data_IF_233588101097
#
_entry.id   IF_233588101097
#
_cell.length_a   1.000
_cell.length_b   1.000
_cell.length_c   1.000
_cell.angle_alpha   90.00
_cell.angle_beta   90.00
_cell.angle_gamma   90.00
#
_symmetry.space_group_name_H-M   'P 1'
#
loop_
_entity.id
_entity.type
_entity.pdbx_description
1 polymer ?
#
# COMPACT_ATOMS: atom_id res chain seq x y z
N UNK A 1 -6.42 -9.35 -11.57
CA UNK A 1 -4.98 -9.36 -10.93
C UNK A 1 -5.13 -8.44 -10.12
N UNK A 2 -4.78 -8.68 -8.42
CA UNK A 2 -4.87 -7.36 -7.77
C UNK A 2 -2.55 -6.69 -8.25
N UNK A 3 -3.22 -5.40 -7.95
CA UNK A 3 -1.99 -4.52 -7.54
C UNK A 3 -1.81 -4.41 -6.30
N UNK A 4 -0.55 -3.93 -5.56
CA UNK A 4 -0.07 -3.43 -4.20
C UNK A 4 0.63 -2.92 -3.75
N UNK A 5 0.44 -1.91 -2.60
CA UNK A 5 1.57 -1.34 -2.47
C UNK A 5 1.52 -1.44 -0.89
N UNK A 6 2.79 -1.67 -0.34
CA UNK A 6 3.05 -2.26 1.36
C UNK A 6 3.44 -0.17 1.91
N UNK A 7 2.93 0.18 2.70
CA UNK A 7 3.22 1.23 3.49
C UNK A 7 3.49 0.95 5.05
N UNK A 8 4.95 1.32 5.07
CA UNK A 8 5.08 0.92 6.46
C UNK A 8 6.16 2.51 7.35
N UNK A 9 5.88 2.06 8.80
CA UNK A 9 6.59 3.56 9.22
C UNK A 9 8.10 2.97 9.90
N UNK A 10 9.27 3.43 9.33
CA UNK A 10 10.33 3.02 9.75
C UNK A 10 10.59 3.39 11.19
N UNK A 11 11.23 2.85 12.16
CA UNK A 11 11.87 2.87 12.67
C UNK A 11 12.75 3.70 13.37
N UNK A 12 14.05 3.56 12.55
CA UNK A 12 15.02 4.17 11.93
C UNK A 12 14.74 5.92 11.04
N UNK A 13 14.13 6.16 10.77
CA UNK A 13 13.45 7.23 10.02
C UNK A 13 13.30 6.96 8.47
N UNK A 14 14.32 5.98 8.05
CA UNK A 14 14.53 5.54 6.94
C UNK A 14 13.83 3.89 6.41
N UNK A 15 13.05 3.73 4.84
CA UNK A 15 13.32 2.39 4.83
C UNK A 15 14.31 1.92 4.17
N UNK A 16 14.59 0.83 4.26
CA UNK A 16 15.78 0.09 3.53
C UNK A 16 15.45 -1.33 3.30
N UNK A 17 16.29 -1.61 2.22
CA UNK A 17 16.20 -3.04 1.64
C UNK A 17 16.38 -4.53 3.06
N UNK A 18 17.51 -3.88 3.51
CA UNK A 18 17.69 -4.99 4.81
C UNK A 18 16.41 -5.26 5.97
N UNK A 19 15.72 -3.69 6.13
CA UNK A 19 14.55 -3.86 6.85
C UNK A 19 13.64 -4.58 6.17
N UNK A 20 12.98 -5.02 5.13
CA UNK A 20 11.95 -5.79 4.23
C UNK A 20 12.33 -7.35 4.13
N UNK A 21 13.74 -7.37 4.26
CA UNK A 21 13.96 -8.82 4.09
C UNK A 21 13.79 -9.43 5.78
N UNK A 22 14.40 -8.38 6.32
CA UNK A 22 13.74 -9.36 7.60
C UNK A 22 12.74 -9.30 7.92
N UNK A 23 11.83 -8.25 7.72
CA UNK A 23 9.90 -8.73 7.30
C UNK A 23 9.76 -9.40 6.49
N UNK A 24 10.26 -9.97 5.22
CA UNK A 24 9.84 -10.79 4.99
C UNK A 24 9.80 -12.33 5.22
N UNK A 25 11.09 -12.22 6.28
CA UNK A 25 11.73 -13.55 7.04
C UNK A 25 11.02 -13.93 8.04
N UNK A 26 10.72 -12.87 8.93
CA UNK A 26 9.82 -12.63 10.35
C UNK A 26 8.82 -12.19 10.97
N UNK A 27 8.11 -11.50 9.99
CA UNK A 27 6.62 -10.50 10.18
C UNK A 27 6.12 -11.97 10.95
N UNK A 28 5.77 -12.98 10.20
CA UNK A 28 4.34 -13.98 10.48
C UNK A 28 5.21 -14.50 11.94
N UNK A 29 6.00 -14.61 12.36
CA UNK A 29 6.50 -15.25 13.79
C UNK A 29 6.31 -14.38 14.84
N UNK A 30 5.39 -15.13 15.53
CA UNK A 30 4.69 -14.49 17.03
C UNK A 30 5.91 -14.43 18.01
N UNK A 31 6.99 -15.50 18.07
CA UNK A 31 7.85 -14.98 19.45
C UNK A 31 8.96 -14.08 18.80
N UNK A 32 8.75 -13.31 17.44
CA UNK A 32 9.34 -12.00 17.53
C UNK A 32 9.39 -10.66 18.03
N UNK A 33 10.71 -10.68 19.18
CA UNK A 33 10.38 -9.40 20.22
C UNK A 33 10.16 -8.47 19.64
N UNK A 34 9.47 -7.52 20.38
CA UNK A 34 9.01 -6.16 19.74
C UNK A 34 10.14 -5.24 19.05
N UNK A 35 11.22 -5.15 20.21
CA UNK A 35 12.55 -4.36 20.33
C UNK A 35 13.08 -4.38 18.72
N UNK A 36 13.12 -5.72 18.35
CA UNK A 36 13.94 -6.08 17.00
C UNK A 36 12.73 -5.68 15.70
N UNK A 37 11.65 -5.46 15.64
CA UNK A 37 10.67 -4.90 15.12
C UNK A 37 11.35 -4.20 14.36
N UNK A 38 11.29 -3.94 13.03
CA UNK A 38 12.00 -2.09 11.82
C UNK A 38 11.23 -1.32 11.51
N UNK A 39 9.58 -1.68 12.19
CA UNK A 39 9.04 -0.81 11.76
C UNK A 39 7.69 -0.63 12.92
N UNK A 40 7.29 0.32 13.14
CA UNK A 40 6.98 1.39 14.35
C UNK A 40 5.34 0.59 14.63
N UNK A 41 4.77 -0.05 15.68
CA UNK A 41 3.57 -0.59 15.72
C UNK A 41 2.62 0.74 15.52
N UNK A 42 1.65 0.45 14.95
CA UNK A 42 0.35 1.25 14.71
C UNK A 42 -0.98 0.96 15.29
N UNK A 43 -1.72 1.75 15.42
CA UNK A 43 -3.26 1.38 15.47
C UNK A 43 -4.22 1.74 14.99
N UNK A 44 -4.54 0.58 13.97
CA UNK A 44 -5.34 0.66 12.95
C UNK A 44 -6.66 1.48 12.74
N UNK A 45 -7.27 1.80 13.97
CA UNK A 45 -8.59 2.27 14.23
C UNK A 45 -7.88 3.85 13.73
N UNK A 46 -6.72 4.43 15.00
CA UNK A 46 -6.56 5.64 14.92
C UNK A 46 -6.05 5.95 13.38
N UNK A 47 -5.78 5.35 12.65
CA UNK A 47 -4.93 5.69 11.12
C UNK A 47 -6.18 5.44 10.11
N UNK A 48 -7.37 4.64 10.60
CA UNK A 48 -8.22 4.88 9.76
C UNK A 48 -8.98 5.92 10.32
N UNK A 49 -9.18 6.79 11.51
CA UNK A 49 -9.43 7.97 11.52
C UNK A 49 -8.70 9.04 10.85
N UNK A 50 -7.23 9.04 10.79
CA UNK A 50 -7.02 9.87 10.07
C UNK A 50 -6.80 9.72 8.67
N UNK A 51 -6.92 8.60 7.85
CA UNK A 51 -7.48 8.58 6.55
C UNK A 51 -9.07 9.14 6.08
N UNK A 52 -9.85 9.05 7.24
CA UNK A 52 -11.28 9.45 6.91
C UNK A 52 -11.78 11.58 6.72
N UNK A 53 -10.41 11.51 8.26
CA UNK A 53 -9.94 12.97 8.18
C UNK A 53 -9.87 13.45 6.45
N UNK A 54 -8.95 13.00 5.49
CA UNK A 54 -8.45 13.31 4.54
C UNK A 54 -9.68 13.05 3.31
N UNK A 55 -10.46 12.26 3.60
CA UNK A 55 -11.59 11.42 2.67
C UNK A 55 -12.46 11.08 3.25
N UNK A 56 -13.29 11.62 4.11
CA UNK A 56 -14.53 11.62 4.51
C UNK A 56 -15.53 10.42 3.82
N UNK A 57 -15.30 10.01 2.59
CA UNK A 57 -16.52 9.67 1.37
C UNK A 57 -15.41 7.73 1.62
N UNK A 58 -14.75 7.59 1.95
CA UNK A 58 -14.45 6.00 2.62
C UNK A 58 -15.40 5.27 3.20
N UNK A 59 -15.74 3.89 3.10
CA UNK A 59 -16.64 3.15 3.48
C UNK A 59 -15.43 2.10 4.48
N UNK A 60 -15.18 2.19 5.57
CA UNK A 60 -14.93 1.58 6.58
C UNK A 60 -15.34 0.26 6.90
N UNK A 61 -14.84 -0.79 6.54
CA UNK A 61 -14.92 -2.42 7.22
C UNK A 61 -14.27 -2.98 8.38
N UNK A 62 -14.75 -3.54 9.25
CA UNK A 62 -13.90 -4.63 10.23
C UNK A 62 -12.67 -4.99 9.83
N UNK A 63 -11.55 -5.35 9.74
CA UNK A 63 -11.03 -6.66 9.55
C UNK A 63 -9.95 -7.16 10.50
N UNK A 64 -9.72 -8.54 10.62
CA UNK A 64 -9.32 -9.32 11.26
C UNK A 64 -8.42 -8.61 12.30
N UNK A 65 -8.42 -9.84 13.58
CA UNK A 65 -7.84 -8.80 14.50
C UNK A 65 -7.41 -7.62 15.11
N UNK A 66 -8.81 -6.77 14.74
CA UNK A 66 -8.46 -5.17 15.07
C UNK A 66 -8.14 -4.50 13.71
N UNK A 67 -8.01 -5.43 12.89
CA UNK A 67 -7.74 -4.32 11.80
C UNK A 67 -8.49 -3.63 11.19
N UNK A 68 -8.67 -2.91 10.19
CA UNK A 68 -9.68 -2.07 9.47
C UNK A 68 -9.07 -2.13 8.26
N UNK A 69 -10.32 -2.38 7.23
CA UNK A 69 -10.53 -2.04 5.89
C UNK A 69 -11.42 -0.41 5.41
N UNK A 70 -10.33 0.30 4.59
CA UNK A 70 -11.26 1.18 4.02
C UNK A 70 -11.03 1.14 2.26
N UNK A 71 -12.65 1.26 2.14
CA UNK A 71 -12.80 0.90 0.46
C UNK A 71 -12.93 2.17 0.14
N UNK A 72 -12.35 2.60 -1.33
CA UNK A 72 -12.77 3.50 -2.00
C UNK A 72 -14.31 3.68 -2.36
N UNK A 73 -15.21 4.66 -2.73
CA UNK A 73 -16.82 4.81 -2.63
C UNK A 73 -17.29 4.26 -4.04
N UNK A 74 -16.21 4.73 -5.09
CA UNK A 74 -16.39 3.72 -6.35
C UNK A 74 -15.94 2.29 -5.87
N UNK A 75 -16.87 1.38 -6.26
CA UNK A 75 -16.39 -0.18 -5.98
C UNK A 75 -15.81 -0.37 -7.55
N UNK A 76 -15.98 -0.03 -8.64
CA UNK A 76 -15.77 -0.17 -9.41
C UNK A 76 -13.60 -0.27 -9.94
N UNK A 77 -13.69 0.42 -8.86
CA UNK A 77 -12.50 0.91 -9.13
C UNK A 77 -11.56 0.01 -8.10
N UNK A 78 -12.14 -0.53 -7.29
CA UNK A 78 -11.39 -1.35 -6.53
C UNK A 78 -10.32 -1.30 -5.26
N UNK A 79 -10.15 -0.17 -5.34
CA UNK A 79 -9.23 0.82 -4.34
C UNK A 79 -9.71 0.12 -2.90
N UNK A 80 -8.87 -0.28 -1.66
CA UNK A 80 -8.82 -0.75 -0.73
C UNK A 80 -7.22 -0.37 -0.02
N UNK A 81 -7.34 0.40 1.01
CA UNK A 81 -6.74 0.11 2.27
C UNK A 81 -6.40 -0.68 2.93
N UNK A 82 -5.92 -1.75 3.19
CA UNK A 82 -6.18 -2.81 4.64
C UNK A 82 -5.09 -1.92 5.63
N UNK A 83 -5.13 -1.63 6.87
CA UNK A 83 -4.95 -1.11 7.79
C UNK A 83 -4.61 -1.85 9.09
N UNK A 84 -3.41 -2.71 9.47
CA UNK A 84 -2.76 -3.43 10.02
C UNK A 84 -1.81 -3.00 11.13
N UNK A 85 -1.28 -3.71 12.39
CA UNK A 85 -0.24 -3.25 13.04
C UNK A 85 0.84 -3.03 12.77
N UNK A 86 1.18 -3.54 11.70
CA UNK A 86 2.51 -2.89 11.28
C UNK A 86 2.67 -2.26 9.69
N UNK A 87 1.53 -1.50 9.13
CA UNK A 87 1.33 -0.95 8.07
C UNK A 87 0.09 -0.67 7.75
N UNK A 88 -0.07 -0.22 6.17
CA UNK A 88 -0.94 -0.13 5.28
C UNK A 88 -0.67 -0.77 4.16
N UNK A 89 -1.59 -1.62 3.28
CA UNK A 89 -1.27 -2.35 2.01
C UNK A 89 -2.57 -1.50 1.36
N UNK A 90 -2.12 -0.93 0.35
CA UNK A 90 -3.19 -0.04 -1.07
C UNK A 90 -3.12 -1.57 -1.64
N UNK A 91 -4.48 -1.49 -1.90
CA UNK A 91 -4.83 -2.69 -2.90
C UNK A 91 -5.70 -1.99 -4.53
N UNK A 92 -5.31 -2.64 -5.14
CA UNK A 92 -6.36 -1.67 -6.77
C UNK A 92 -6.23 -3.15 -7.54
N UNK A 93 -7.60 -3.07 -8.75
CA UNK A 93 -7.02 -3.67 -9.80
C UNK A 93 -6.23 -3.25 -11.31
N UNK A 94 -5.45 -4.75 -11.52
CA UNK A 94 -4.82 -4.30 -13.24
C UNK A 94 -5.60 -3.51 -13.61
N UNK A 95 -5.77 -2.23 -14.46
CA UNK A 95 -6.57 -1.47 -15.44
C UNK A 95 -5.45 -0.85 -16.37
N UNK A 96 -5.94 -0.51 -17.64
CA UNK A 96 -5.28 -0.28 -18.64
C UNK A 96 -5.40 1.42 -18.74
N UNK A 97 -4.56 2.26 -19.52
CA UNK A 97 -4.71 3.61 -19.75
C UNK A 97 -5.05 4.52 -18.64
N UNK A 98 -5.79 5.06 -19.42
CA UNK A 98 -6.30 6.43 -18.65
C UNK A 98 -6.99 5.81 -16.76
N UNK A 99 -7.79 4.87 -16.74
CA UNK A 99 -8.19 4.51 -15.59
C UNK A 99 -7.02 4.02 -14.87
N UNK A 100 -5.72 3.05 -15.10
CA UNK A 100 -4.55 2.93 -14.42
C UNK A 100 -4.21 4.40 -13.70
N UNK A 101 -3.97 5.51 -14.79
CA UNK A 101 -3.24 6.70 -13.97
C UNK A 101 -4.31 7.30 -13.26
N UNK A 102 -5.73 6.89 -13.26
CA UNK A 102 -6.46 7.81 -12.19
C UNK A 102 -6.76 6.95 -11.11
N UNK A 103 -6.52 5.71 -10.75
CA UNK A 103 -6.13 4.87 -9.72
C UNK A 103 -5.34 4.88 -9.01
N UNK A 104 -3.94 5.13 -10.13
CA UNK A 104 -2.62 5.63 -8.95
C UNK A 104 -2.80 6.66 -8.79
N UNK A 105 -3.27 7.70 -9.41
CA UNK A 105 -3.43 8.97 -8.91
C UNK A 105 -4.50 9.33 -7.24
N UNK A 106 -4.84 8.40 -7.19
CA UNK A 106 -6.00 8.50 -5.90
C UNK A 106 -5.20 8.01 -5.24
N UNK A 107 -4.52 6.57 -5.25
CA UNK A 107 -3.50 5.76 -4.71
C UNK A 107 -2.08 6.63 -3.97
N UNK A 108 -1.75 7.10 -4.65
CA UNK A 108 -0.62 8.43 -4.16
C UNK A 108 -0.80 9.20 -3.39
N UNK A 109 -2.34 9.84 -3.46
CA UNK A 109 -3.10 10.92 -2.80
C UNK A 109 -2.61 10.42 -1.63
N UNK A 110 -3.60 8.88 -1.01
CA UNK A 110 -3.31 8.54 -0.05
C UNK A 110 -1.88 8.14 0.64
N UNK A 111 -0.51 7.80 -0.57
CA UNK A 111 0.49 7.78 0.25
C UNK A 111 1.57 8.66 0.62
N UNK A 112 0.97 10.04 -0.43
CA UNK A 112 1.33 11.28 -0.05
C UNK A 112 0.84 12.03 1.28
N UNK A 113 -0.48 11.81 1.50
CA UNK A 113 -0.82 11.89 3.08
C UNK A 113 -0.32 11.55 4.18
N UNK A 114 -0.11 10.12 3.70
CA UNK A 114 -0.10 9.28 5.40
C UNK A 114 1.74 9.48 5.70
N UNK A 115 2.30 9.70 4.22
CA UNK A 115 4.43 9.99 4.26
C UNK A 115 3.90 11.30 5.03
N UNK A 116 2.99 12.80 4.30
CA UNK A 116 3.42 14.15 5.36
C UNK A 116 3.07 14.02 6.33
N UNK A 117 1.85 13.09 7.18
CA UNK A 117 1.32 12.95 8.41
C UNK A 117 1.92 12.36 9.50
N UNK A 118 2.24 10.53 8.77
CA UNK A 118 3.24 10.03 9.92
C UNK A 118 4.32 9.02 9.41
N UNK A 119 4.76 10.01 8.44
CA UNK A 119 6.31 9.46 7.98
C UNK A 119 6.11 7.88 7.38
N UNK A 120 5.46 7.63 6.60
CA UNK A 120 4.96 6.45 6.09
C UNK A 120 6.18 6.23 4.87
N UNK A 121 6.61 5.35 4.76
CA UNK A 121 7.61 5.16 3.37
C UNK A 121 6.84 3.79 2.45
N UNK A 122 6.95 4.32 1.18
CA UNK A 122 6.22 2.73 0.55
C UNK A 122 7.36 1.76 -0.52
N UNK A 123 6.91 0.84 -0.61
CA UNK A 123 7.29 -0.46 -1.20
C UNK A 123 6.33 -1.13 -2.21
N UNK A 124 6.87 -1.09 -3.04
CA UNK A 124 6.14 -1.85 -4.26
C UNK A 124 7.08 -3.28 -4.99
N UNK A 125 6.11 -4.24 -4.33
CA UNK A 125 6.55 -5.11 -4.16
C UNK A 125 6.91 -5.90 -5.84
N UNK A 126 6.40 -5.70 -6.79
CA UNK A 126 6.06 -5.91 -8.32
C UNK A 126 6.82 -4.94 -9.23
N UNK A 127 7.50 -4.33 -8.76
CA UNK A 127 8.69 -3.38 -9.34
C UNK A 127 9.82 -3.21 -7.98
N UNK A 128 9.81 -4.00 -7.19
CA UNK A 128 10.88 -3.95 -6.03
C UNK A 128 11.48 -2.55 -6.01
N UNK A 129 10.57 -1.55 -5.59
CA UNK A 129 11.35 0.14 -5.66
C UNK A 129 10.63 0.42 -4.00
N UNK A 130 11.81 0.87 -3.46
CA UNK A 130 11.10 1.87 -1.97
C UNK A 130 11.22 3.08 -1.98
N UNK A 131 10.13 3.58 -2.32
CA UNK A 131 9.88 5.25 -2.77
C UNK A 131 9.95 6.01 -1.34
N UNK A 132 9.95 7.06 -1.37
CA UNK A 132 10.11 8.58 0.00
C UNK A 132 8.93 9.42 -0.82
N UNK A 133 8.12 9.82 -0.62
CA UNK A 133 7.03 10.64 -0.93
C UNK A 133 6.69 11.69 -1.97
N UNK A 134 7.94 11.75 -3.47
CA UNK A 134 8.02 12.26 -4.27
C UNK A 134 8.49 12.06 -5.69
N UNK A 135 8.34 10.07 -5.43
CA UNK A 135 8.86 9.82 -7.11
C UNK A 135 7.55 9.62 -7.80
N UNK A 136 7.16 10.71 -8.41
CA UNK A 136 6.33 11.07 -9.27
C UNK A 136 6.72 10.34 -10.77
N UNK A 137 7.93 10.26 -10.53
CA UNK A 137 8.50 9.32 -11.83
C UNK A 137 7.67 7.72 -11.65
N UNK A 138 7.55 7.08 -10.51
CA UNK A 138 6.92 6.20 -10.19
C UNK A 138 5.66 6.01 -11.05
N UNK A 139 4.51 7.26 -10.67
CA UNK A 139 3.49 6.81 -11.18
C UNK A 139 3.33 6.28 -12.63
N UNK A 140 4.50 7.06 -13.77
CA UNK A 140 4.16 7.12 -15.08
C UNK A 140 4.85 5.61 -15.55
N UNK A 141 5.91 5.55 -14.44
CA UNK A 141 6.58 4.17 -14.91
C UNK A 141 5.59 2.95 -14.64
N UNK A 142 5.04 2.99 -13.28
CA UNK A 142 3.90 2.08 -12.92
C UNK A 142 2.73 2.11 -13.99
N UNK A 143 2.17 3.16 -14.36
CA UNK A 143 1.63 3.09 -15.30
C UNK A 143 1.80 1.89 -16.81
N UNK A 144 2.83 2.58 -16.95
CA UNK A 144 3.61 2.08 -18.21
C UNK A 144 3.85 0.11 -18.13
N UNK A 145 4.17 -0.15 -16.77
CA UNK A 145 4.28 -1.23 -16.41
C UNK A 145 2.91 -2.31 -16.88
N UNK A 146 1.77 -1.16 -15.72
CA UNK A 146 0.71 -1.91 -16.20
C UNK A 146 0.04 -2.31 -17.56
N UNK A 147 0.45 -1.27 -18.42
CA UNK A 147 0.06 -1.13 -19.33
C UNK A 147 0.93 -2.01 -20.70
N UNK A 148 2.02 -2.47 -19.98
CA UNK A 148 2.64 -3.82 -20.43
C UNK A 148 2.63 -4.76 -19.94
N UNK A 149 2.09 -4.94 -18.98
CA UNK A 149 1.75 -6.05 -18.54
C UNK A 149 0.63 -7.21 -18.46
N UNK A 150 -0.62 -6.20 -18.41
CA UNK A 150 -1.81 -6.64 -18.99
C UNK A 150 -1.96 -7.26 -20.26
N UNK A 151 -1.44 -7.04 -21.25
CA UNK A 151 -1.74 -8.01 -22.32
C UNK A 151 -1.08 -9.41 -22.32
N UNK A 152 0.18 -9.20 -21.77
CA UNK A 152 0.75 -10.80 -21.78
C UNK A 152 -0.45 -11.63 -20.82
N UNK A 153 -0.81 -10.95 -19.65
CA UNK A 153 -1.79 -12.05 -18.58
C UNK A 153 -2.99 -12.03 -19.14
N UNK A 154 -3.56 -11.40 -20.07
CA UNK A 154 -4.92 -11.87 -20.84
C UNK A 154 -4.77 -12.93 -21.92
N UNK A 155 -3.31 -12.74 -22.15
CA UNK A 155 -2.81 -14.01 -23.55
C UNK A 155 -2.30 -15.22 -22.76
N UNK A 156 -1.73 -15.00 -21.18
CA UNK A 156 -1.44 -16.31 -20.58
C UNK A 156 -2.15 -17.82 -20.41
N UNK A 157 -2.12 -18.81 -21.13
CA UNK A 157 -2.82 -19.68 -21.10
C UNK A 157 -2.87 -20.61 -19.34
N UNK A 158 -4.33 -20.49 -19.13
CA UNK A 158 -4.29 -20.52 -17.10
C UNK A 158 -6.17 -19.75 -16.63
N UNK A 159 -6.82 -19.34 -17.37
CA UNK A 159 -7.64 -18.56 -17.26
C UNK A 159 -9.11 -20.28 -17.31
#
# INVERSE_FOLDING_TARGET
MEYLIHLVVPKAGRLTPAMLEWAFAHSSDPTQPETFHPFRKLKPRSLALLLLKLDRTLIAEPGEGGDVILHYPIRDLGIRLYLHDRGVVLTFPLMNSLLARIVLGICYTYIRYLYDQAGFWSYDPQLNVISYADDYQSIDETAALLDALLPRMLNAPGG
#
